data_IF_891188778983
#
_entry.id   IF_891188778983
#
_cell.length_a   1.000
_cell.length_b   1.000
_cell.length_c   1.000
_cell.angle_alpha   90.00
_cell.angle_beta   90.00
_cell.angle_gamma   90.00
#
_symmetry.space_group_name_H-M   'P 1'
#
loop_
_entity.id
_entity.type
_entity.pdbx_description
1 polymer ?
#
# COMPACT_ATOMS: atom_id res chain seq x y z
N UNK A 1 18.58 -35.21 -20.09
CA UNK A 1 19.69 -35.44 -19.46
C UNK A 1 20.27 -34.07 -19.21
N UNK A 2 20.74 -33.28 -20.22
CA UNK A 2 20.88 -32.04 -20.58
C UNK A 2 20.04 -30.97 -19.05
N UNK A 3 19.15 -30.88 -19.49
CA UNK A 3 18.33 -30.27 -18.82
C UNK A 3 18.40 -30.46 -17.23
N UNK A 4 18.36 -31.44 -16.68
CA UNK A 4 18.70 -32.32 -15.19
C UNK A 4 19.78 -32.02 -14.57
N UNK A 5 21.30 -32.07 -15.24
CA UNK A 5 22.19 -31.60 -14.75
C UNK A 5 22.12 -30.15 -14.70
N UNK A 6 21.71 -29.32 -15.68
CA UNK A 6 21.89 -27.91 -15.30
C UNK A 6 20.71 -27.36 -14.19
N UNK A 7 19.71 -27.92 -13.91
CA UNK A 7 19.05 -27.63 -12.64
C UNK A 7 19.24 -28.18 -11.73
N UNK A 8 20.17 -29.10 -11.66
CA UNK A 8 21.10 -29.66 -10.13
C UNK A 8 22.28 -28.76 -9.67
N UNK A 9 22.96 -28.23 -10.90
CA UNK A 9 24.03 -26.94 -10.46
C UNK A 9 23.69 -25.85 -10.19
N UNK A 10 22.31 -25.54 -10.91
CA UNK A 10 21.75 -23.66 -10.51
C UNK A 10 21.42 -23.91 -9.04
N UNK A 11 20.94 -25.19 -8.67
CA UNK A 11 20.39 -25.66 -7.05
C UNK A 11 21.37 -25.07 -6.33
N UNK A 12 22.21 -26.09 -6.62
CA UNK A 12 23.70 -26.15 -5.63
C UNK A 12 24.08 -24.96 -5.19
N UNK A 13 24.37 -23.56 -6.79
CA UNK A 13 24.75 -22.81 -6.66
C UNK A 13 24.28 -21.98 -6.00
N UNK A 14 22.68 -21.70 -6.28
CA UNK A 14 21.53 -20.75 -6.07
C UNK A 14 21.21 -21.51 -4.20
N UNK A 15 21.32 -22.39 -4.11
CA UNK A 15 20.98 -23.33 -2.54
C UNK A 15 21.00 -22.26 -1.47
N UNK A 16 21.73 -22.20 -0.84
CA UNK A 16 21.82 -20.77 0.48
C UNK A 16 21.04 -19.33 0.00
N UNK A 17 20.70 -19.24 -0.54
CA UNK A 17 20.24 -17.79 -1.79
C UNK A 17 18.46 -18.17 -1.53
N UNK A 18 18.40 -19.40 -2.16
CA UNK A 18 16.96 -19.98 -1.79
C UNK A 18 16.62 -20.70 -0.10
N UNK A 19 17.45 -20.61 0.52
CA UNK A 19 17.18 -20.95 1.94
C UNK A 19 17.24 -20.31 2.52
N UNK A 20 18.15 -18.65 1.90
CA UNK A 20 17.46 -17.81 3.20
C UNK A 20 16.75 -16.74 2.75
N UNK A 21 16.29 -16.81 1.11
CA UNK A 21 14.90 -16.36 0.92
C UNK A 21 13.72 -17.03 1.41
N UNK A 22 13.48 -18.80 1.46
CA UNK A 22 12.39 -19.26 2.06
C UNK A 22 12.69 -19.35 3.43
N UNK A 23 13.56 -18.98 4.51
CA UNK A 23 13.47 -18.07 5.55
C UNK A 23 12.67 -16.89 5.68
N UNK A 24 13.29 -15.93 5.16
CA UNK A 24 12.71 -14.64 5.04
C UNK A 24 11.11 -15.28 4.50
N UNK A 25 10.47 -15.76 3.69
CA UNK A 25 9.33 -15.99 3.61
C UNK A 25 8.37 -16.89 4.38
N UNK A 26 9.04 -17.83 5.53
CA UNK A 26 8.68 -18.21 6.41
C UNK A 26 7.87 -17.19 7.72
N UNK A 27 6.59 -17.25 7.67
CA UNK A 27 5.73 -16.60 8.69
C UNK A 27 4.62 -15.64 7.37
N UNK A 28 5.08 -15.67 6.45
CA UNK A 28 4.30 -15.05 5.33
C UNK A 28 2.95 -15.78 5.50
N UNK A 29 2.89 -17.10 5.31
CA UNK A 29 1.99 -18.10 4.42
C UNK A 29 0.95 -17.57 5.85
N UNK A 30 0.84 -17.35 6.74
CA UNK A 30 -0.35 -16.91 7.59
C UNK A 30 -0.83 -15.45 7.50
N UNK A 31 -0.49 -14.48 6.59
CA UNK A 31 -1.04 -13.52 6.26
C UNK A 31 -1.61 -13.78 4.89
N UNK A 32 -1.27 -14.92 4.10
CA UNK A 32 -2.02 -14.90 2.57
C UNK A 32 -3.22 -16.05 3.22
N UNK A 33 -3.40 -16.12 4.49
CA UNK A 33 -4.93 -16.45 4.75
C UNK A 33 -5.87 -15.86 4.44
N UNK A 34 -6.87 -16.31 3.33
CA UNK A 34 -7.82 -15.98 3.02
C UNK A 34 -8.76 -14.79 3.94
N UNK A 35 -8.58 -13.72 3.57
CA UNK A 35 -9.20 -12.92 4.54
C UNK A 35 -10.98 -13.36 4.17
N UNK A 36 -11.41 -13.61 5.54
CA UNK A 36 -12.80 -13.77 5.70
C UNK A 36 -13.63 -12.46 6.08
N UNK A 37 -13.24 -11.23 6.00
CA UNK A 37 -14.20 -10.21 6.19
C UNK A 37 -15.24 -10.31 7.79
N UNK A 38 -14.94 -10.80 8.16
CA UNK A 38 -15.81 -10.95 9.96
C UNK A 38 -15.46 -9.97 11.10
N UNK A 39 -16.33 -9.59 11.71
CA UNK A 39 -16.05 -9.36 12.66
C UNK A 39 -14.98 -9.57 13.86
N UNK A 40 -14.13 -8.80 14.10
CA UNK A 40 -12.76 -9.12 14.58
C UNK A 40 -11.33 -9.55 14.12
N UNK A 41 -11.82 -9.40 12.49
CA UNK A 41 -10.79 -9.59 11.43
C UNK A 41 -10.02 -8.36 11.92
N UNK A 42 -8.26 -8.29 12.18
CA UNK A 42 -7.46 -7.30 11.88
C UNK A 42 -6.99 -6.40 10.70
N UNK A 43 -7.41 -5.54 10.86
CA UNK A 43 -6.97 -4.56 9.18
C UNK A 43 -6.23 -3.68 9.52
N UNK A 44 -4.97 -3.36 8.59
CA UNK A 44 -3.96 -2.19 8.79
C UNK A 44 -4.88 -1.04 8.56
N UNK A 45 -4.56 0.43 9.19
CA UNK A 45 -4.92 1.74 8.49
C UNK A 45 -3.86 2.47 9.23
N UNK A 46 -2.98 3.39 8.45
CA UNK A 46 -2.02 4.81 9.12
C UNK A 46 -1.00 3.92 9.80
N UNK A 47 -0.64 2.83 9.60
CA UNK A 47 0.91 1.28 10.06
C UNK A 47 -0.11 0.69 11.20
N UNK A 48 -1.34 1.42 11.83
CA UNK A 48 -1.65 0.25 12.99
C UNK A 48 -2.65 -0.67 12.63
N UNK A 49 -2.94 -1.58 13.74
CA UNK A 49 -3.83 -2.54 13.38
C UNK A 49 -5.51 -2.02 14.04
N UNK A 50 -6.30 -2.34 13.14
CA UNK A 50 -7.65 -1.64 13.70
C UNK A 50 -8.80 -3.25 13.43
N UNK A 51 -9.09 -3.44 14.69
CA UNK A 51 -10.54 -4.17 14.61
C UNK A 51 -11.51 -4.53 13.40
N UNK A 52 -12.01 -4.99 12.53
CA UNK A 52 -13.20 -4.93 11.83
C UNK A 52 -14.14 -5.10 12.73
N UNK A 53 -15.51 -4.34 12.57
CA UNK A 53 -16.37 -4.19 13.65
C UNK A 53 -17.51 -4.48 12.43
N UNK A 54 -18.77 -5.00 12.23
CA UNK A 54 -19.98 -4.91 11.07
C UNK A 54 -21.16 -5.28 12.00
N UNK A 55 -21.63 -4.24 11.29
CA UNK A 55 -23.32 -3.48 12.46
C UNK A 55 -24.03 -3.60 11.10
N UNK A 56 -24.77 -4.86 11.35
CA UNK A 56 -26.10 -4.78 10.47
C UNK A 56 -26.85 -3.91 10.66
N UNK A 57 -27.35 -3.00 9.74
CA UNK A 57 -28.60 -2.19 9.91
C UNK A 57 -29.90 -2.62 9.37
N UNK A 58 -31.11 -2.45 10.00
CA UNK A 58 -32.23 -3.07 9.67
C UNK A 58 -32.93 -2.77 8.79
N UNK A 59 -33.28 -3.69 7.52
CA UNK A 59 -33.91 -3.46 5.98
C UNK A 59 -34.81 -2.66 6.49
N UNK A 60 -34.54 -1.24 5.87
CA UNK A 60 -36.00 -0.08 5.52
C UNK A 60 -36.01 -0.61 4.11
N UNK A 61 -37.31 -0.86 3.15
CA UNK A 61 -37.52 -1.23 2.07
C UNK A 61 -36.90 -0.41 0.96
N UNK A 62 -36.02 0.14 1.24
CA UNK A 62 -34.89 0.95 0.04
C UNK A 62 -34.24 -0.20 -0.88
N UNK A 63 -34.65 -0.49 -1.93
CA UNK A 63 -33.60 -1.41 -2.76
C UNK A 63 -32.42 -1.39 -3.06
N UNK A 64 -31.91 -0.89 -2.31
CA UNK A 64 -30.07 -0.43 -2.88
C UNK A 64 -28.97 -0.44 -1.30
N UNK A 65 -28.23 -1.47 -1.29
CA UNK A 65 -27.50 -1.80 -0.44
C UNK A 65 -26.86 -0.42 0.17
N UNK A 66 -26.75 0.09 1.51
CA UNK A 66 -26.49 0.71 2.38
C UNK A 66 -25.07 0.31 3.08
N UNK A 67 -24.28 1.28 2.62
CA UNK A 67 -22.79 0.91 3.46
C UNK A 67 -22.12 2.55 4.27
N UNK A 68 -22.13 2.53 5.03
CA UNK A 68 -21.30 3.76 6.04
C UNK A 68 -19.97 3.08 6.18
N UNK A 69 -18.92 3.45 6.23
CA UNK A 69 -17.70 2.38 7.33
C UNK A 69 -16.74 3.65 7.87
N UNK A 70 -16.68 3.90 9.11
CA UNK A 70 -15.98 5.19 9.70
C UNK A 70 -15.19 4.12 10.67
N UNK A 71 -13.90 4.90 11.24
CA UNK A 71 -12.95 4.80 12.34
C UNK A 71 -13.21 4.64 13.35
N UNK A 72 -13.47 4.45 14.70
CA UNK A 72 -13.55 4.66 15.81
C UNK A 72 -12.89 4.01 17.02
N UNK A 73 -11.65 4.39 17.82
CA UNK A 73 -10.98 3.94 18.98
C UNK A 73 -10.45 2.28 18.30
N UNK A 74 -9.54 2.33 17.44
CA UNK A 74 -9.12 1.05 16.65
C UNK A 74 -9.93 0.18 15.98
N UNK A 75 -11.31 0.42 15.55
CA UNK A 75 -12.29 -0.29 14.96
C UNK A 75 -12.46 0.38 13.67
N UNK A 76 -12.69 -0.36 12.63
CA UNK A 76 -13.45 -0.51 11.38
C UNK A 76 -14.58 -0.65 11.10
N UNK A 77 -15.16 -0.18 11.43
CA UNK A 77 -17.44 0.14 12.11
C UNK A 77 -17.60 -0.04 10.30
N UNK A 78 -17.74 -1.12 10.00
CA UNK A 78 -18.77 -1.21 8.69
C UNK A 78 -20.63 -1.41 8.64
N UNK A 79 -21.29 -0.16 8.83
CA UNK A 79 -22.79 -0.22 9.17
C UNK A 79 -23.32 -0.29 8.16
N UNK A 80 -23.92 -1.75 7.78
CA UNK A 80 -24.46 -2.02 6.21
C UNK A 80 -26.01 -3.10 6.45
N UNK A 81 -26.82 -3.02 5.32
CA UNK A 81 -27.57 -3.91 5.31
C UNK A 81 -27.47 -5.08 4.44
N UNK A 82 -26.35 -5.07 4.15
CA UNK A 82 -25.49 -6.57 3.40
C UNK A 82 -24.47 -7.05 3.66
N UNK A 83 -24.46 -8.32 4.88
CA UNK A 83 -23.14 -8.85 5.34
C UNK A 83 -22.57 -9.72 4.70
N UNK A 84 -23.04 -10.17 3.22
CA UNK A 84 -22.04 -10.92 2.48
C UNK A 84 -20.42 -10.69 2.66
N UNK A 85 -19.96 -11.58 2.50
CA UNK A 85 -18.00 -11.55 2.57
C UNK A 85 -17.93 -10.62 1.03
N UNK A 86 -18.29 -11.17 0.21
CA UNK A 86 -18.10 -10.06 -1.26
C UNK A 86 -18.20 -8.68 -0.85
N UNK A 87 -19.71 -8.10 -0.63
CA UNK A 87 -20.40 -7.30 -0.34
C UNK A 87 -18.90 -6.17 0.60
N UNK A 88 -19.27 -6.87 1.71
CA UNK A 88 -18.06 -6.40 3.09
C UNK A 88 -16.33 -5.66 2.01
N UNK A 89 -16.17 -7.14 1.18
CA UNK A 89 -14.99 -6.86 0.44
C UNK A 89 -14.70 -5.95 -0.41
N UNK A 90 -15.60 -5.46 -0.96
CA UNK A 90 -15.88 -4.26 -2.06
C UNK A 90 -15.81 -3.12 -1.30
N UNK A 91 -16.70 -2.90 -0.61
CA UNK A 91 -16.93 -2.04 0.22
C UNK A 91 -15.72 -1.39 1.36
N UNK A 92 -15.26 -2.32 1.64
CA UNK A 92 -13.58 -2.12 2.67
C UNK A 92 -12.12 -1.19 1.43
N UNK A 93 -12.55 -2.32 0.23
CA UNK A 93 -11.78 -1.82 -1.04
C UNK A 93 -11.99 -0.55 -1.56
N UNK A 94 -13.30 -0.33 -1.62
CA UNK A 94 -13.55 1.01 -1.95
C UNK A 94 -13.12 2.08 -1.27
N UNK A 95 -13.27 1.94 0.32
CA UNK A 95 -12.98 2.64 1.25
C UNK A 95 -11.64 3.26 1.40
N UNK A 96 -10.54 2.64 0.99
CA UNK A 96 -9.09 2.51 1.77
C UNK A 96 -9.09 3.04 0.31
N UNK A 97 -9.70 2.99 -0.67
CA UNK A 97 -9.02 4.23 -2.21
C UNK A 97 -9.29 4.95 -1.83
N UNK A 98 -10.59 5.56 -0.91
CA UNK A 98 -11.39 7.22 -0.68
C UNK A 98 -10.06 7.84 0.36
N UNK A 99 -9.47 6.52 1.19
CA UNK A 99 -9.02 6.97 2.08
C UNK A 99 -7.52 7.21 1.59
N UNK A 100 -7.17 6.43 0.95
CA UNK A 100 -6.10 7.18 0.21
C UNK A 100 -5.60 8.11 -0.80
N UNK A 101 -6.62 8.12 -1.40
CA UNK A 101 -7.07 9.45 -2.21
C UNK A 101 -6.87 11.03 -1.37
N UNK A 102 -7.45 11.21 -0.06
CA UNK A 102 -7.38 12.10 0.74
C UNK A 102 -6.27 12.00 1.53
N UNK A 103 -5.48 10.99 1.97
CA UNK A 103 -4.06 11.17 2.84
C UNK A 103 -3.46 11.70 1.70
N UNK A 104 -3.34 11.05 0.52
CA UNK A 104 -2.48 11.64 -0.83
C UNK A 104 -2.10 12.78 -0.46
N UNK A 105 -3.64 13.29 -1.01
CA UNK A 105 -3.45 14.59 -1.36
C UNK A 105 -3.11 15.64 0.19
N UNK A 106 -3.37 15.08 1.13
CA UNK A 106 -3.19 16.19 2.29
C UNK A 106 -1.32 15.97 2.37
N UNK A 107 -0.82 14.69 2.16
CA UNK A 107 0.17 14.67 2.41
C UNK A 107 1.23 15.65 1.50
N UNK A 108 0.51 15.49 0.56
CA UNK A 108 1.54 16.28 -1.21
C UNK A 108 1.13 17.67 -0.62
N UNK A 109 0.23 18.26 0.12
CA UNK A 109 0.18 19.71 0.21
C UNK A 109 0.67 19.97 1.47
N UNK A 110 0.98 19.39 2.66
CA UNK A 110 2.17 19.27 3.90
C UNK A 110 3.55 19.37 3.13
N UNK A 111 3.60 18.51 2.33
CA UNK A 111 5.48 18.31 2.08
C UNK A 111 5.55 19.21 0.96
N UNK A 112 4.43 19.56 0.27
CA UNK A 112 4.85 20.87 -0.44
C UNK A 112 4.92 22.38 0.56
N UNK A 113 4.37 22.70 1.52
CA UNK A 113 4.18 23.71 2.58
C UNK A 113 5.80 23.65 3.29
N UNK A 114 6.00 22.59 3.64
CA UNK A 114 6.84 22.27 4.41
C UNK A 114 8.75 22.01 3.49
N UNK A 115 8.78 21.81 2.00
CA UNK A 115 9.72 21.83 1.49
C UNK A 115 9.72 22.55 0.08
N UNK A 116 10.81 23.41 -0.04
CA UNK A 116 10.89 23.72 -1.15
C UNK A 116 11.16 23.54 -2.53
N UNK A 117 11.91 21.77 -2.45
CA UNK A 117 12.15 21.29 -3.38
C UNK A 117 10.70 20.49 -4.43
N UNK A 118 9.77 20.04 -3.13
CA UNK A 118 8.47 19.77 -3.38
C UNK A 118 7.59 20.47 -4.00
N UNK A 119 7.82 22.03 -3.92
CA UNK A 119 6.95 22.80 -4.33
C UNK A 119 7.65 23.03 -5.69
N UNK A 120 8.59 23.01 -6.34
CA UNK A 120 8.92 22.89 -7.87
C UNK A 120 8.28 21.85 -8.91
N UNK A 121 8.53 20.23 -7.77
CA UNK A 121 8.10 19.46 -8.43
C UNK A 121 6.36 18.88 -8.89
N UNK A 122 6.32 19.40 -9.92
CA UNK A 122 4.57 19.70 -10.39
C UNK A 122 4.53 18.39 -11.45
N UNK A 123 3.73 17.54 -10.96
CA UNK A 123 3.11 16.27 -11.78
C UNK A 123 2.03 17.27 -12.98
N UNK A 124 2.31 16.31 -14.03
CA UNK A 124 0.20 16.50 -14.72
C UNK A 124 -0.90 16.33 -13.78
N UNK A 125 -0.45 15.13 -13.52
CA UNK A 125 -1.54 14.80 -12.54
C UNK A 125 -1.10 13.28 -11.47
N UNK A 126 -2.01 13.42 -10.56
CA UNK A 126 -1.75 12.30 -9.54
C UNK A 126 -3.30 11.68 -9.06
N UNK A 127 -3.22 10.34 -9.41
CA UNK A 127 -4.35 9.55 -8.88
C UNK A 127 -3.53 8.32 -8.26
N UNK A 128 -4.74 7.58 -7.51
CA UNK A 128 -4.58 6.35 -6.73
C UNK A 128 -5.16 5.39 -7.40
N UNK A 129 -4.67 4.21 -7.53
CA UNK A 129 -5.61 3.13 -8.31
C UNK A 129 -5.04 2.08 -7.76
N UNK A 130 -5.64 0.98 -7.76
CA UNK A 130 -5.47 -0.57 -7.43
C UNK A 130 -3.99 -1.09 -7.95
N UNK A 131 -2.98 -1.49 -7.63
CA UNK A 131 -1.48 -1.50 -8.16
C UNK A 131 -1.22 -3.28 -7.71
N UNK A 132 -0.71 -4.41 -8.04
CA UNK A 132 -0.57 -5.51 -7.62
C UNK A 132 1.02 -5.21 -6.98
N UNK A 133 2.21 -4.79 -7.89
CA UNK A 133 3.03 -5.29 -7.47
C UNK A 133 3.80 -3.69 -7.54
N UNK A 134 3.62 -2.58 -6.58
CA UNK A 134 4.22 -1.57 -7.07
C UNK A 134 3.34 -0.62 -6.02
N UNK A 135 4.32 0.49 -5.50
CA UNK A 135 3.12 0.82 -4.96
C UNK A 135 3.12 2.80 -5.45
N UNK A 136 3.74 3.02 -6.25
CA UNK A 136 3.24 4.17 -6.97
C UNK A 136 4.16 4.00 -8.50
N UNK A 137 3.62 4.77 -9.13
CA UNK A 137 4.39 4.93 -10.37
C UNK A 137 4.48 6.27 -11.01
N UNK A 138 5.67 6.79 -11.67
CA UNK A 138 5.57 8.13 -12.47
C UNK A 138 5.61 7.83 -14.21
N UNK A 139 4.67 8.10 -15.03
CA UNK A 139 5.12 8.19 -16.47
C UNK A 139 5.84 8.93 -17.27
N UNK A 140 6.35 8.94 -18.37
CA UNK A 140 6.76 10.32 -19.24
C UNK A 140 6.02 10.80 -19.04
N UNK A 141 4.80 11.39 -19.18
CA UNK A 141 3.76 12.14 -19.53
C UNK A 141 3.69 12.43 -18.19
N UNK A 142 4.78 12.57 -17.00
CA UNK A 142 4.21 13.13 -15.83
C UNK A 142 3.48 12.77 -14.80
N UNK A 143 2.11 12.09 -14.99
CA UNK A 143 1.35 11.54 -14.49
C UNK A 143 1.84 10.34 -13.01
N UNK A 144 1.20 11.16 -12.25
CA UNK A 144 1.93 9.91 -10.54
C UNK A 144 0.34 9.18 -10.59
N UNK A 145 0.87 8.08 -10.37
CA UNK A 145 0.01 6.73 -9.70
C UNK A 145 0.36 6.54 -8.31
N UNK A 146 -0.41 6.52 -7.43
CA UNK A 146 -0.06 5.90 -6.11
C UNK A 146 -1.07 4.78 -5.98
N UNK A 147 -0.66 3.48 -4.87
CA UNK A 147 -1.25 2.17 -4.59
C UNK A 147 -2.66 2.38 -3.43
N UNK A 148 -3.97 2.18 -4.19
CA UNK A 148 -4.81 2.38 -3.57
C UNK A 148 -4.63 1.82 -2.07
N UNK A 149 -4.17 0.70 -1.53
CA UNK A 149 -3.74 0.25 -0.47
C UNK A 149 -2.87 1.08 0.42
N UNK A 150 -2.37 2.38 0.37
CA UNK A 150 -1.44 2.79 0.74
C UNK A 150 -1.91 3.19 2.18
N UNK A 151 -3.42 4.09 2.60
CA UNK A 151 -3.38 4.28 3.92
C UNK A 151 -3.32 3.43 4.60
N UNK A 152 -3.41 2.38 4.92
CA UNK A 152 -2.87 1.20 5.21
C UNK A 152 -1.11 0.59 6.00
N UNK A 153 -0.42 1.76 5.09
CA UNK A 153 1.09 2.28 5.67
C UNK A 153 0.92 3.15 6.38
N UNK A 154 2.05 3.61 7.25
CA UNK A 154 3.13 4.89 7.92
C UNK A 154 2.69 5.78 7.48
N UNK A 155 2.03 7.10 8.08
CA UNK A 155 2.16 8.23 7.03
C UNK A 155 3.32 8.84 6.57
N UNK A 156 4.66 8.52 7.51
CA UNK A 156 6.17 8.58 6.60
C UNK A 156 6.25 7.77 5.75
N UNK A 157 5.81 6.68 5.99
CA UNK A 157 6.05 5.56 4.72
C UNK A 157 5.52 6.02 2.97
N UNK A 158 3.93 6.76 3.56
CA UNK A 158 3.45 7.49 2.57
C UNK A 158 3.98 8.78 1.68
N UNK A 159 4.36 9.18 3.19
CA UNK A 159 5.91 10.49 2.68
C UNK A 159 6.78 9.92 1.62
N UNK A 160 7.24 8.86 2.50
CA UNK A 160 8.64 8.28 1.55
C UNK A 160 8.35 7.74 -0.35
N UNK A 161 6.91 7.18 -0.63
CA UNK A 161 6.36 6.85 -1.69
C UNK A 161 5.99 8.30 -2.47
N UNK A 162 5.46 9.20 -2.12
CA UNK A 162 5.09 10.22 -2.37
C UNK A 162 6.41 10.95 -2.92
N UNK A 163 7.00 11.00 -2.17
CA UNK A 163 8.51 11.80 -2.87
C UNK A 163 9.14 11.11 -3.51
N UNK A 164 9.50 9.35 -4.01
CA UNK A 164 9.82 8.75 -4.94
C UNK A 164 9.33 9.02 -6.08
N UNK A 165 7.83 8.81 -6.01
CA UNK A 165 7.20 9.20 -7.52
C UNK A 165 7.40 10.42 -7.97
N UNK A 166 7.32 11.25 -7.29
CA UNK A 166 7.69 13.15 -7.63
C UNK A 166 9.37 13.10 -7.77
N UNK A 167 10.00 12.50 -7.54
CA UNK A 167 11.55 12.56 -7.63
C UNK A 167 11.57 12.12 -8.95
N UNK A 168 10.33 10.96 -9.62
CA UNK A 168 10.51 11.04 -11.04
C UNK A 168 10.78 11.88 -11.83
N UNK A 169 9.95 13.06 -11.52
CA UNK A 169 9.50 13.90 -12.31
C UNK A 169 10.84 14.45 -12.56
N UNK A 170 11.94 14.77 -12.39
CA UNK A 170 13.24 15.11 -12.61
C UNK A 170 14.24 13.76 -12.64
N UNK A 171 14.16 12.50 -12.63
CA UNK A 171 15.04 11.57 -12.89
C UNK A 171 14.03 10.10 -12.87
N UNK A 172 13.73 9.67 -13.90
CA UNK A 172 13.41 8.56 -14.50
C UNK A 172 13.98 6.91 -14.57
N UNK A 173 14.90 7.40 -13.89
CA UNK A 173 15.70 6.17 -13.76
C UNK A 173 16.40 5.96 -11.96
N UNK A 174 16.44 5.36 -11.58
CA UNK A 174 17.00 4.94 -10.37
C UNK A 174 18.67 4.89 -9.72
N UNK A 175 18.92 6.05 -10.61
CA UNK A 175 20.76 6.67 -10.37
C UNK A 175 20.72 7.32 -9.00
N UNK A 176 22.24 7.29 -9.31
CA UNK A 176 22.73 8.26 -7.92
C UNK A 176 22.12 9.30 -7.72
N UNK A 177 21.62 10.33 -8.69
CA UNK A 177 20.97 11.59 -8.87
C UNK A 177 19.60 11.68 -8.53
N UNK A 178 18.95 10.58 -8.50
CA UNK A 178 17.79 10.34 -8.30
C UNK A 178 17.74 10.18 -6.41
N UNK A 179 18.39 8.85 -6.45
CA UNK A 179 18.45 9.17 -4.73
C UNK A 179 18.79 10.31 -3.68
N UNK A 180 20.05 10.92 -4.38
CA UNK A 180 20.47 11.79 -3.88
C UNK A 180 19.12 12.90 -3.63
N UNK A 181 18.96 13.09 -4.65
CA UNK A 181 17.60 14.10 -4.65
C UNK A 181 16.51 13.49 -3.62
N UNK A 182 16.11 12.11 -3.77
CA UNK A 182 15.39 11.96 -2.41
C UNK A 182 15.71 11.86 -1.17
N UNK A 183 17.38 11.97 -1.04
CA UNK A 183 17.87 11.96 0.51
C UNK A 183 17.61 13.31 1.29
N UNK A 184 18.07 14.32 -0.54
CA UNK A 184 17.35 16.01 -0.20
C UNK A 184 16.23 16.26 0.74
N UNK A 185 15.18 15.78 0.25
CA UNK A 185 14.31 15.97 0.96
C UNK A 185 13.98 14.69 2.54
N UNK A 186 14.39 13.51 1.87
CA UNK A 186 13.75 12.78 3.35
C UNK A 186 15.26 11.98 3.47
N UNK A 187 16.10 12.87 4.52
CA UNK A 187 17.36 12.03 4.65
C UNK A 187 17.23 10.48 5.12
N UNK A 188 16.19 10.48 6.05
CA UNK A 188 15.96 8.87 6.23
C UNK A 188 15.40 7.94 5.71
N UNK A 189 15.15 7.93 4.31
CA UNK A 189 14.07 7.57 3.57
C UNK A 189 14.41 5.89 3.03
N UNK A 190 15.39 5.52 3.58
CA UNK A 190 15.94 4.16 3.36
C UNK A 190 15.34 3.59 4.44
N UNK A 191 14.98 3.82 5.77
CA UNK A 191 14.17 3.01 7.10
C UNK A 191 12.92 2.58 6.76
N UNK A 192 12.05 4.02 5.43
CA UNK A 192 10.58 3.47 4.84
C UNK A 192 10.92 2.94 3.75
N UNK A 193 11.92 3.05 2.76
CA UNK A 193 12.14 1.78 1.94
C UNK A 193 12.20 0.52 2.83
N UNK A 194 13.03 0.08 3.73
CA UNK A 194 13.05 -0.75 4.19
C UNK A 194 11.87 -1.46 5.05
N UNK A 195 11.10 -0.52 5.51
CA UNK A 195 9.94 -0.63 6.67
C UNK A 195 8.86 -1.40 5.15
N UNK A 196 8.99 -0.94 4.12
CA UNK A 196 8.07 -1.18 2.95
C UNK A 196 8.50 -2.85 2.01
N UNK A 197 10.14 -2.92 2.36
CA UNK A 197 10.02 -4.37 2.08
C UNK A 197 9.62 -5.21 3.10
N UNK A 198 9.33 -5.24 4.31
CA UNK A 198 9.24 -5.77 5.42
C UNK A 198 7.99 -6.13 5.65
N UNK A 199 7.06 -5.20 5.35
CA UNK A 199 5.85 -4.50 6.02
C UNK A 199 5.02 -5.14 4.67
N UNK A 200 5.20 -4.36 3.96
CA UNK A 200 4.47 -4.54 2.58
C UNK A 200 3.60 -5.67 2.52
N UNK A 201 3.80 -7.03 2.43
CA UNK A 201 3.04 -7.95 2.38
C UNK A 201 1.46 -8.06 3.30
N UNK A 202 2.04 -7.20 4.20
CA UNK A 202 0.82 -7.44 4.97
C UNK A 202 -0.44 -6.41 4.07
N UNK A 203 0.08 -5.69 3.76
CA UNK A 203 -0.74 -4.19 3.80
C UNK A 203 -1.67 -5.50 2.10
N UNK A 204 -2.96 -6.37 2.62
CA UNK A 204 -3.53 -6.95 1.60
C UNK A 204 -4.94 -6.73 1.79
N UNK A 205 -6.06 -6.67 1.35
CA UNK A 205 -7.75 -6.60 1.06
C UNK A 205 -7.83 -7.85 0.43
#
# INVERSE_FOLDING_TARGET
>A
EFRRVLFRSIIIEKGDWILKKSEKYKGREEVYKQRMFITGEKFLYLGEEYHLVIKELLRDSVKKSNCRITINEYQIVVQTNDTSTDFIKKSLKSWYKMESERIVLERIDFLKLNCEIMKQLVPASVKVKEQNKRWGSCTAQKNIYINSKISMARLDVIDYVIIHEFSHLVHMNHSKKFYDLVKSIMPDYKDKENWLKINGYKIII
#
